data_IF_038711499328
#
_entry.id   IF_038711499328
#
_cell.length_a   1.000
_cell.length_b   1.000
_cell.length_c   1.000
_cell.angle_alpha   90.00
_cell.angle_beta   90.00
_cell.angle_gamma   90.00
#
_symmetry.space_group_name_H-M   'P 1'
#
loop_
_entity.id
_entity.type
_entity.pdbx_description
1 polymer ?
#
# COMPACT_ATOMS: atom_id res chain seq x y z
N UNK A 1 8.58 1.48 -2.87
CA UNK A 1 7.21 0.50 -3.05
C UNK A 1 7.98 -0.90 -3.09
N UNK A 2 7.11 -1.47 -1.83
CA UNK A 2 7.50 -3.20 -1.84
C UNK A 2 6.69 -3.89 -3.09
N UNK A 3 7.57 -4.94 -3.41
CA UNK A 3 6.62 -5.60 -4.81
C UNK A 3 6.40 -6.84 -4.71
N UNK A 4 5.25 -7.30 -4.23
CA UNK A 4 5.38 -9.09 -4.04
C UNK A 4 4.19 -9.18 -5.67
N UNK A 5 5.41 -10.62 -5.85
CA UNK A 5 4.93 -11.17 -6.80
C UNK A 5 3.81 -12.48 -6.86
N UNK A 6 3.37 -12.96 -8.10
CA UNK A 6 2.14 -14.10 -7.89
C UNK A 6 3.20 -15.03 -7.61
N UNK A 7 3.41 -16.01 -6.41
CA UNK A 7 3.28 -17.58 -6.32
C UNK A 7 2.42 -18.04 -6.91
N UNK A 8 3.30 -19.68 -7.56
CA UNK A 8 2.66 -21.00 -8.46
C UNK A 8 2.66 -21.33 -6.41
N UNK A 9 1.24 -22.23 -5.92
CA UNK A 9 0.77 -23.17 -5.34
C UNK A 9 1.81 -24.36 -4.95
N UNK A 10 2.52 -24.90 -5.95
CA UNK A 10 3.21 -25.94 -5.80
C UNK A 10 4.90 -25.38 -5.73
N UNK A 11 5.35 -23.85 -5.68
CA UNK A 11 6.37 -23.25 -5.18
C UNK A 11 6.37 -23.06 -3.53
N UNK A 12 4.95 -22.36 -3.20
CA UNK A 12 4.73 -21.98 -1.75
C UNK A 12 5.11 -23.08 -0.95
N UNK A 13 4.59 -24.31 -1.45
CA UNK A 13 4.89 -25.96 -0.73
C UNK A 13 6.62 -25.47 -0.26
N UNK A 14 7.14 -25.31 -1.02
CA UNK A 14 8.91 -25.66 -1.29
C UNK A 14 9.49 -24.25 0.09
N UNK A 15 8.75 -23.34 0.03
CA UNK A 15 9.34 -22.11 0.77
C UNK A 15 9.58 -22.91 3.03
N UNK A 16 10.44 -22.28 3.05
CA UNK A 16 10.76 -22.40 4.04
C UNK A 16 9.82 -21.42 5.35
N UNK A 17 9.82 -21.28 6.24
CA UNK A 17 9.27 -20.20 7.59
C UNK A 17 9.46 -18.98 6.82
N UNK A 18 10.94 -18.49 7.05
CA UNK A 18 10.91 -17.30 6.23
C UNK A 18 10.92 -16.72 4.49
N UNK A 19 11.29 -17.65 4.27
CA UNK A 19 10.72 -17.39 2.87
C UNK A 19 9.13 -16.92 2.48
N UNK A 20 8.27 -18.16 3.11
CA UNK A 20 6.46 -17.54 3.30
C UNK A 20 6.48 -16.23 4.11
N UNK A 21 7.42 -15.50 5.19
CA UNK A 21 6.93 -14.40 5.36
C UNK A 21 7.30 -13.36 4.61
N UNK A 22 8.51 -13.66 3.73
CA UNK A 22 9.65 -12.78 2.54
C UNK A 22 8.19 -12.85 1.76
N UNK A 23 7.58 -13.37 1.46
CA UNK A 23 6.39 -13.25 0.10
C UNK A 23 5.19 -12.66 0.44
N UNK A 24 4.82 -13.39 1.68
CA UNK A 24 2.99 -13.62 2.28
C UNK A 24 3.06 -12.45 3.48
N UNK A 25 4.11 -11.97 4.44
CA UNK A 25 4.03 -11.14 5.16
C UNK A 25 4.56 -9.66 4.87
N UNK A 26 3.47 -8.85 5.40
CA UNK A 26 4.02 -7.31 5.59
C UNK A 26 4.27 -6.95 7.27
N UNK A 27 5.69 -6.75 7.66
CA UNK A 27 5.69 -6.56 8.78
C UNK A 27 6.18 -5.76 9.60
N UNK A 28 5.97 -4.09 8.53
CA UNK A 28 5.79 -2.62 8.82
C UNK A 28 4.66 -1.79 7.89
N UNK A 29 3.43 -2.00 8.41
CA UNK A 29 2.45 -1.33 7.64
C UNK A 29 2.17 -0.30 8.06
N UNK A 30 2.34 0.08 9.62
CA UNK A 30 2.39 1.03 9.96
C UNK A 30 3.80 2.21 10.57
N UNK A 31 4.15 3.32 9.90
CA UNK A 31 5.55 3.91 10.49
C UNK A 31 5.27 4.93 10.76
N UNK A 32 5.83 5.32 11.73
CA UNK A 32 5.11 7.00 12.13
C UNK A 32 5.75 8.37 11.03
N UNK A 33 4.90 9.36 10.38
CA UNK A 33 5.05 10.03 10.19
C UNK A 33 5.50 9.81 8.04
N UNK A 34 5.06 8.20 7.92
CA UNK A 34 5.70 7.40 6.34
C UNK A 34 4.20 7.20 6.14
N UNK A 35 4.13 6.81 5.41
CA UNK A 35 2.74 5.51 4.00
C UNK A 35 3.75 4.76 3.64
N UNK A 36 3.49 3.83 4.05
CA UNK A 36 4.02 2.42 3.58
C UNK A 36 3.24 1.64 2.32
N UNK A 37 3.91 0.96 1.33
CA UNK A 37 3.03 0.49 0.64
C UNK A 37 3.77 -0.37 -0.49
N UNK A 38 2.94 -1.63 -0.22
CA UNK A 38 3.23 -3.16 -0.77
C UNK A 38 2.23 -3.15 -2.10
N UNK A 39 2.23 -3.12 -3.16
CA UNK A 39 2.10 -3.69 -4.58
C UNK A 39 2.32 -4.96 -4.37
N UNK A 40 0.85 -6.00 -4.60
CA UNK A 40 1.06 -7.08 -4.84
C UNK A 40 0.31 -7.40 -6.03
N UNK A 41 1.30 -8.17 -6.78
CA UNK A 41 0.78 -8.70 -8.63
C UNK A 41 -0.23 -9.78 -8.41
N UNK A 42 -0.91 -10.42 -7.34
CA UNK A 42 -2.63 -10.71 -6.90
C UNK A 42 -2.71 -9.67 -6.95
N UNK A 43 -3.59 -9.82 -7.90
CA UNK A 43 -5.09 -9.41 -8.63
C UNK A 43 -4.70 -7.47 -8.41
N UNK A 44 -3.17 -6.81 -8.74
CA UNK A 44 -2.88 -5.63 -8.61
C UNK A 44 -3.24 -4.91 -7.73
N UNK A 45 -3.47 -5.01 -6.20
CA UNK A 45 -4.29 -4.63 -5.13
C UNK A 45 -3.03 -3.82 -4.63
N UNK A 46 -3.01 -2.69 -3.71
CA UNK A 46 -2.42 -1.82 -3.50
C UNK A 46 -2.77 -2.00 -1.42
N UNK A 47 -1.78 -2.31 -0.96
CA UNK A 47 -2.27 -2.46 0.82
C UNK A 47 -1.20 -1.56 1.19
N UNK A 48 -1.13 -0.88 2.38
CA UNK A 48 -0.23 0.00 2.82
C UNK A 48 -1.11 0.22 4.24
N UNK A 49 -0.14 1.20 4.94
CA UNK A 49 -0.63 2.06 6.09
C UNK A 49 -0.04 3.23 6.01
N UNK A 50 -1.05 4.72 6.42
CA UNK A 50 -0.27 5.71 6.47
C UNK A 50 -0.73 6.00 8.28
N UNK A 51 0.31 6.89 9.02
CA UNK A 51 0.26 6.71 10.71
C UNK A 51 0.89 8.33 10.44
N UNK A 52 0.22 9.30 10.53
CA UNK A 52 0.90 10.68 10.89
C UNK A 52 0.96 10.87 12.10
N UNK A 53 1.74 11.14 12.36
CA UNK A 53 2.35 11.88 14.14
C UNK A 53 2.65 13.16 14.30
N UNK A 54 3.22 13.64 13.43
CA UNK A 54 4.19 14.93 13.56
C UNK A 54 3.82 15.91 12.34
N UNK A 55 3.87 15.02 11.07
CA UNK A 55 3.58 15.77 9.89
C UNK A 55 2.50 15.35 9.32
N UNK A 56 1.47 15.90 8.06
CA UNK A 56 0.72 15.16 6.93
C UNK A 56 1.62 14.82 5.70
N UNK A 57 0.81 13.57 5.88
CA UNK A 57 1.35 12.59 5.16
C UNK A 57 0.36 12.38 3.79
N UNK A 58 0.88 12.59 2.77
CA UNK A 58 0.16 13.08 1.22
C UNK A 58 0.66 11.85 0.28
N UNK A 59 -0.29 11.27 -0.43
CA UNK A 59 -0.21 10.23 -1.31
C UNK A 59 -0.79 10.58 -2.83
N UNK A 60 -0.11 11.45 -3.46
CA UNK A 60 -0.55 12.13 -4.41
C UNK A 60 0.27 12.05 -6.00
N UNK A 61 1.36 13.08 -5.91
CA UNK A 61 1.63 13.13 -6.94
C UNK A 61 2.75 11.65 -7.54
N UNK A 62 3.88 11.38 -6.55
CA UNK A 62 4.77 10.85 -6.57
C UNK A 62 4.43 9.53 -7.03
N UNK A 63 3.07 8.60 -6.31
CA UNK A 63 2.81 7.42 -7.09
C UNK A 63 2.06 7.52 -8.06
N UNK A 64 1.39 8.21 -8.07
CA UNK A 64 0.40 8.41 -9.53
C UNK A 64 1.67 8.16 -10.59
N UNK A 65 2.81 8.49 -10.70
CA UNK A 65 3.94 8.49 -11.79
C UNK A 65 4.62 6.84 -11.42
N UNK A 66 4.57 6.50 -10.66
CA UNK A 66 5.13 5.20 -10.16
C UNK A 66 4.17 4.01 -10.41
N UNK A 67 3.07 4.71 -10.90
CA UNK A 67 1.70 3.63 -11.04
C UNK A 67 1.21 4.15 -12.46
N UNK A 68 2.14 4.79 -13.51
CA UNK A 68 2.09 5.30 -15.12
C UNK A 68 0.95 6.14 -15.20
N UNK A 69 0.00 6.52 -14.35
CA UNK A 69 -0.76 7.47 -13.82
C UNK A 69 -0.79 9.07 -13.33
N UNK A 70 -2.12 9.92 -13.95
CA UNK A 70 -1.62 11.27 -13.25
C UNK A 70 -2.10 12.00 -12.16
N UNK A 71 -2.44 11.37 -11.73
CA UNK A 71 -3.04 10.88 -10.02
C UNK A 71 -3.41 9.53 -9.91
N UNK A 72 -3.41 9.33 -8.24
CA UNK A 72 -3.20 7.63 -7.68
C UNK A 72 -4.75 6.98 -8.01
N UNK A 73 -5.57 7.62 -7.93
CA UNK A 73 -6.99 7.45 -8.15
C UNK A 73 -7.91 7.70 -9.33
N UNK A 74 -7.16 7.59 -10.56
CA UNK A 74 -7.45 7.91 -12.00
C UNK A 74 -8.39 6.77 -12.47
N UNK A 75 -7.86 5.46 -12.03
CA UNK A 75 -8.88 4.13 -12.51
C UNK A 75 -8.56 3.04 -11.52
N UNK A 76 -8.77 3.44 -9.98
CA UNK A 76 -8.14 2.92 -8.91
C UNK A 76 -9.15 3.48 -8.01
N UNK A 77 -10.14 2.60 -7.34
CA UNK A 77 -10.77 2.97 -6.11
C UNK A 77 -9.91 2.68 -4.35
N UNK A 78 -9.99 3.84 -3.50
CA UNK A 78 -9.18 3.53 -2.38
C UNK A 78 -10.43 3.56 -1.33
N UNK A 79 -9.92 2.50 -0.01
CA UNK A 79 -10.85 2.36 1.08
C UNK A 79 -9.84 2.42 1.83
N UNK A 80 -10.10 3.57 2.80
CA UNK A 80 -9.51 4.33 4.05
C UNK A 80 -10.03 3.59 5.21
N UNK A 81 -9.60 2.60 6.08
CA UNK A 81 -9.95 2.26 7.46
C UNK A 81 -9.01 2.82 8.64
N UNK A 82 -9.50 3.96 9.69
CA UNK A 82 -8.72 4.38 10.65
C UNK A 82 -9.04 2.94 11.68
N UNK A 83 -8.15 2.44 12.11
CA UNK A 83 -7.70 1.47 13.03
C UNK A 83 -7.17 2.20 14.47
N UNK A 84 -6.47 3.61 14.26
CA UNK A 84 -6.25 4.44 15.27
C UNK A 84 -7.22 5.68 16.34
N UNK A 85 -6.20 6.29 16.62
CA UNK A 85 -6.82 7.54 16.88
C UNK A 85 -7.45 8.38 16.35
N UNK A 86 -8.40 9.45 16.79
CA UNK A 86 -9.22 10.30 15.90
C UNK A 86 -8.11 10.89 14.91
N UNK A 87 -8.42 11.03 13.59
CA UNK A 87 -7.73 11.71 12.98
C UNK A 87 -9.10 12.02 11.92
N UNK A 88 -7.92 13.41 10.82
CA UNK A 88 -8.69 13.91 9.49
C UNK A 88 -8.10 13.38 8.31
N UNK A 89 -9.17 12.72 7.59
CA UNK A 89 -8.39 12.71 6.35
C UNK A 89 -9.19 13.72 4.74
N UNK A 90 -8.01 14.52 4.56
CA UNK A 90 -8.83 14.97 3.64
C UNK A 90 -8.53 14.78 2.01
N UNK A 91 -9.38 13.99 1.66
CA UNK A 91 -10.00 13.60 0.36
C UNK A 91 -9.88 14.62 -0.73
N UNK A 92 -8.84 15.45 -1.77
CA UNK A 92 -9.60 16.77 -2.89
C UNK A 92 -9.73 16.12 -3.65
N UNK A 93 -11.13 15.13 -4.56
CA UNK A 93 -11.34 14.41 -5.39
C UNK A 93 -11.19 15.68 -6.57
N UNK A 94 -10.43 15.66 -7.35
CA UNK A 94 -10.47 16.39 -8.79
C UNK A 94 -11.22 15.89 -9.40
N UNK A 95 -12.64 15.62 -9.14
CA UNK A 95 -13.63 16.24 -10.60
C UNK A 95 -13.68 17.14 -11.32
N UNK A 96 -12.79 16.87 -12.65
CA UNK A 96 -13.00 18.24 -13.97
C UNK A 96 -14.75 18.18 -13.92
#
# INVERSE_FOLDING_TARGET
>A
MDVRQSIHSAHAKTLDTQGLRNEFLVEKVFVADEYTMVYSHIDRIIVGGIMPVAKTVSVGGEVGKQLGVTYFLERRELGVINIGGAGHDRCRWSVL
#
